data_IF_567096903558
#
_entry.id   IF_567096903558
#
_cell.length_a   1.000
_cell.length_b   1.000
_cell.length_c   1.000
_cell.angle_alpha   90.00
_cell.angle_beta   90.00
_cell.angle_gamma   90.00
#
_symmetry.space_group_name_H-M   'P 1'
#
loop_
_entity.id
_entity.type
_entity.pdbx_description
1 polymer ?
#
# COMPACT_ATOMS: atom_id res chain seq x y z
N UNK A 1 11.15 17.77 -6.42
CA UNK A 1 10.47 18.39 -6.21
C UNK A 1 9.25 18.92 -4.63
N UNK A 2 7.86 17.96 -4.94
CA UNK A 2 7.23 17.87 -4.00
C UNK A 2 7.93 17.10 -2.30
N UNK A 3 8.74 16.68 -2.71
CA UNK A 3 9.19 16.25 -1.37
C UNK A 3 9.89 16.64 -0.59
N UNK A 4 10.54 17.99 -0.97
CA UNK A 4 11.55 18.89 -0.49
C UNK A 4 10.43 19.95 0.26
N UNK A 5 8.66 19.62 -0.04
CA UNK A 5 8.36 20.91 0.28
C UNK A 5 7.73 19.84 1.63
N UNK A 6 8.18 18.89 2.12
CA UNK A 6 7.99 17.93 3.09
C UNK A 6 9.35 18.12 4.68
N UNK A 7 9.10 18.96 5.28
CA UNK A 7 10.01 19.19 6.25
C UNK A 7 10.51 17.41 6.56
N UNK A 8 11.17 16.83 6.53
CA UNK A 8 12.53 15.74 6.40
C UNK A 8 13.70 14.74 6.10
N UNK A 9 14.35 14.19 7.28
CA UNK A 9 15.87 14.49 6.54
C UNK A 9 15.83 12.87 6.51
N UNK A 10 14.99 12.47 5.98
CA UNK A 10 15.27 11.25 5.00
C UNK A 10 13.70 10.56 4.70
N UNK A 11 13.34 10.47 3.67
CA UNK A 11 12.60 9.65 2.92
C UNK A 11 12.55 8.14 2.39
N UNK A 12 11.90 7.50 2.44
CA UNK A 12 11.63 5.69 2.22
C UNK A 12 10.83 5.67 1.04
N UNK A 13 11.63 5.73 -0.22
CA UNK A 13 10.47 5.65 -1.53
C UNK A 13 10.36 4.32 -1.94
N UNK A 14 8.69 3.53 -1.32
CA UNK A 14 8.14 3.09 -1.75
C UNK A 14 7.48 1.83 -0.40
N UNK A 15 7.47 0.55 0.07
CA UNK A 15 6.99 -0.26 0.91
C UNK A 15 7.95 -0.25 1.90
N UNK A 16 7.73 -0.32 3.34
CA UNK A 16 8.07 -0.79 3.89
C UNK A 16 8.37 -1.14 4.85
N UNK A 17 7.89 -2.97 4.41
CA UNK A 17 8.04 -4.06 5.15
C UNK A 17 9.52 -4.56 5.41
N UNK A 18 10.28 -3.91 4.52
CA UNK A 18 12.00 -4.47 4.32
C UNK A 18 12.52 -3.02 4.34
N UNK A 19 12.19 -2.21 4.22
CA UNK A 19 12.97 -0.68 4.33
C UNK A 19 13.13 -0.29 5.60
N UNK A 20 12.08 0.17 5.92
CA UNK A 20 11.43 0.08 7.55
C UNK A 20 12.32 -0.77 8.71
N UNK A 21 12.67 -1.97 8.87
CA UNK A 21 13.92 -2.72 9.64
C UNK A 21 15.09 -2.84 9.04
N UNK A 22 15.39 -2.10 7.96
CA UNK A 22 16.62 -2.26 7.25
C UNK A 22 17.25 -0.37 7.93
N UNK A 23 16.27 0.34 7.58
CA UNK A 23 16.94 1.59 7.77
C UNK A 23 17.26 1.78 9.48
N UNK A 24 16.00 1.57 10.38
CA UNK A 24 16.12 1.36 11.69
C UNK A 24 17.68 0.12 12.49
N UNK A 25 17.28 -0.74 11.78
CA UNK A 25 19.04 -1.56 11.88
C UNK A 25 20.44 -1.24 11.77
N UNK A 26 20.49 0.05 10.47
CA UNK A 26 21.48 0.74 9.82
C UNK A 26 21.81 1.92 10.85
N UNK A 27 20.36 2.16 11.72
CA UNK A 27 20.45 3.30 12.38
C UNK A 27 20.58 3.30 13.84
N UNK A 28 20.31 2.05 14.28
CA UNK A 28 20.92 1.72 15.77
C UNK A 28 21.91 1.37 15.60
N UNK A 29 22.72 0.81 14.93
CA UNK A 29 24.40 0.89 14.75
C UNK A 29 24.63 1.54 14.69
N UNK A 30 24.41 3.14 14.28
CA UNK A 30 25.29 4.15 14.73
C UNK A 30 24.89 4.99 15.42
N UNK A 31 23.92 4.52 16.32
CA UNK A 31 23.28 5.36 17.62
C UNK A 31 24.21 6.57 18.52
N UNK A 32 25.18 5.51 18.79
CA UNK A 32 26.36 6.92 19.11
C UNK A 32 27.97 7.52 18.48
N UNK A 33 27.11 7.59 17.38
CA UNK A 33 28.42 8.14 15.49
C UNK A 33 27.46 9.44 15.74
N UNK A 34 28.14 10.02 14.91
CA UNK A 34 27.06 11.21 14.31
C UNK A 34 26.42 11.65 13.73
N UNK A 35 25.75 12.48 13.49
CA UNK A 35 24.53 12.37 12.61
C UNK A 35 24.42 12.28 11.45
N UNK A 36 25.73 12.22 10.78
CA UNK A 36 26.26 12.17 9.01
C UNK A 36 26.33 10.99 9.15
N UNK A 37 27.24 10.06 9.79
CA UNK A 37 27.24 8.54 9.78
C UNK A 37 25.86 7.83 10.12
N UNK A 38 24.83 8.32 10.48
CA UNK A 38 23.28 7.73 10.69
C UNK A 38 22.79 8.02 9.55
N UNK A 39 22.61 9.08 9.20
CA UNK A 39 22.16 9.78 7.94
C UNK A 39 23.09 8.69 6.48
N UNK A 40 24.22 8.45 6.39
CA UNK A 40 24.79 7.82 6.02
C UNK A 40 24.14 5.97 6.03
N UNK A 41 24.09 5.75 7.31
CA UNK A 41 23.21 4.45 7.69
C UNK A 41 21.76 4.00 7.08
N UNK A 42 21.11 5.10 6.71
CA UNK A 42 20.12 5.15 6.04
C UNK A 42 19.78 5.50 4.48
N UNK A 43 21.28 6.35 4.23
CA UNK A 43 20.91 6.58 2.59
C UNK A 43 21.48 4.84 1.38
N UNK A 44 22.20 4.41 2.58
CA UNK A 44 22.40 3.39 2.23
C UNK A 44 21.55 2.03 2.09
N UNK A 45 20.06 2.41 2.38
CA UNK A 45 18.96 1.68 1.91
C UNK A 45 18.58 1.83 0.47
N UNK A 46 17.99 1.13 -0.33
CA UNK A 46 17.76 0.81 -1.69
C UNK A 46 16.19 2.35 -1.30
N UNK A 47 15.51 2.86 -1.82
CA UNK A 47 14.79 3.85 -1.81
C UNK A 47 14.95 4.84 -0.93
N UNK A 48 16.06 5.05 -0.40
CA UNK A 48 16.03 6.12 0.77
C UNK A 48 16.55 7.35 -0.18
N UNK A 49 15.76 8.49 0.09
CA UNK A 49 16.01 10.01 -0.39
C UNK A 49 16.41 10.85 0.40
N UNK A 50 17.37 11.45 0.26
CA UNK A 50 17.77 12.40 1.74
C UNK A 50 18.07 13.67 0.88
N UNK A 51 17.08 14.49 1.14
CA UNK A 51 16.71 16.10 0.34
C UNK A 51 17.94 16.34 0.69
N UNK A 52 19.29 16.57 1.37
CA UNK A 52 20.08 17.03 1.99
C UNK A 52 21.47 16.44 0.65
N UNK A 53 21.32 15.47 -0.14
CA UNK A 53 22.06 15.34 -0.93
C UNK A 53 21.80 15.39 -2.47
N UNK A 54 20.85 16.12 -2.51
CA UNK A 54 20.60 16.56 -4.11
C UNK A 54 20.82 18.16 -4.29
N UNK A 55 20.69 18.83 -5.20
CA UNK A 55 20.94 19.76 -5.87
C UNK A 55 19.92 20.33 -6.47
N UNK A 56 18.86 21.07 -6.67
CA UNK A 56 18.06 21.27 -7.78
C UNK A 56 19.36 22.63 -9.15
N UNK A 57 18.47 22.40 -10.10
CA UNK A 57 19.30 23.31 -11.08
C UNK A 57 17.85 23.31 -11.49
N UNK A 58 18.16 25.13 -11.91
CA UNK A 58 16.88 25.93 -12.32
C UNK A 58 17.44 25.80 -13.83
N UNK A 59 16.86 25.79 -14.76
CA UNK A 59 16.88 27.00 -16.28
C UNK A 59 16.45 28.38 -16.09
N UNK A 60 16.80 29.31 -17.39
CA UNK A 60 16.42 30.68 -17.35
C UNK A 60 15.12 31.14 -16.74
N UNK A 61 14.25 30.44 -17.08
CA UNK A 61 12.89 30.71 -16.61
C UNK A 61 12.50 29.90 -15.23
N UNK A 62 12.88 29.57 -14.31
CA UNK A 62 13.29 29.16 -12.91
C UNK A 62 12.51 27.86 -12.79
N UNK A 63 12.34 27.02 -13.82
CA UNK A 63 12.02 25.71 -13.67
C UNK A 63 13.02 24.91 -13.43
N UNK A 64 12.88 23.92 -12.66
CA UNK A 64 13.96 23.11 -12.43
C UNK A 64 14.14 21.98 -13.86
N UNK A 65 15.42 21.75 -14.24
CA UNK A 65 16.10 21.38 -15.38
C UNK A 65 16.55 19.95 -14.66
N UNK A 66 17.48 20.12 -13.39
CA UNK A 66 17.87 19.12 -13.01
C UNK A 66 17.89 18.83 -11.49
N UNK A 67 17.62 17.40 -10.77
CA UNK A 67 18.30 17.33 -9.76
C UNK A 67 19.93 16.64 -9.58
N UNK A 68 20.72 17.49 -9.22
CA UNK A 68 22.25 17.06 -9.44
C UNK A 68 22.07 15.98 -7.49
N UNK A 69 22.70 14.94 -7.53
CA UNK A 69 22.92 14.21 -6.53
C UNK A 69 24.49 14.53 -6.20
N UNK A 70 24.63 14.74 -4.88
CA UNK A 70 25.73 14.92 -4.56
C UNK A 70 26.75 13.68 -4.50
N UNK A 71 27.61 13.70 -4.21
CA UNK A 71 28.88 12.87 -3.68
C UNK A 71 28.30 11.62 -2.81
N UNK A 72 28.18 10.33 -2.97
CA UNK A 72 27.80 9.22 -2.42
C UNK A 72 26.19 9.06 -2.32
N UNK A 73 25.09 9.77 -3.05
CA UNK A 73 23.66 9.64 -3.29
C UNK A 73 23.47 8.84 -4.70
N UNK A 74 22.58 8.35 -4.63
CA UNK A 74 22.19 7.70 -6.22
C UNK A 74 21.77 8.75 -6.65
N UNK A 75 22.13 9.09 -8.27
CA UNK A 75 21.27 9.84 -9.11
C UNK A 75 20.00 9.28 -9.66
N UNK A 76 19.49 8.44 -9.34
CA UNK A 76 18.22 8.08 -9.63
C UNK A 76 17.62 7.06 -8.02
N UNK A 77 16.75 7.58 -6.97
CA UNK A 77 16.24 6.66 -6.06
C UNK A 77 15.32 6.35 -6.65
N UNK A 78 15.47 4.66 -6.66
CA UNK A 78 14.41 3.46 -7.50
C UNK A 78 13.27 3.25 -6.15
N UNK A 79 12.08 3.07 -6.16
CA UNK A 79 11.30 2.84 -5.58
C UNK A 79 11.24 1.21 -5.32
N UNK A 80 11.08 1.07 -4.07
CA UNK A 80 11.13 -0.27 -3.31
C UNK A 80 10.05 -1.20 -3.42
N UNK A 81 9.66 -1.89 -3.67
CA UNK A 81 8.37 -2.77 -3.22
C UNK A 81 8.31 -4.21 -3.38
N UNK A 82 7.37 -4.93 -2.10
CA UNK A 82 7.28 -5.77 -1.80
C UNK A 82 6.88 -7.35 -3.27
N UNK A 83 7.54 -7.86 -3.84
CA UNK A 83 7.21 -8.91 -4.71
C UNK A 83 5.71 -9.76 -4.30
N UNK A 84 6.07 -10.11 -3.60
CA UNK A 84 5.15 -11.55 -2.87
C UNK A 84 4.63 -10.99 -1.18
N UNK A 85 3.27 -10.48 -1.13
CA UNK A 85 2.57 -10.13 -0.58
C UNK A 85 2.31 -10.91 0.99
N UNK A 86 2.67 -12.08 0.17
CA UNK A 86 1.76 -13.38 1.02
C UNK A 86 3.05 -13.74 2.37
N UNK A 87 4.08 -13.17 1.90
CA UNK A 87 5.57 -13.43 3.09
C UNK A 87 5.65 -12.18 4.00
N UNK A 88 4.67 -11.26 3.87
CA UNK A 88 4.32 -10.46 4.65
C UNK A 88 3.17 -9.59 4.94
N UNK A 89 2.05 -10.69 5.24
CA UNK A 89 0.23 -10.40 5.47
C UNK A 89 0.03 -9.22 6.23
N UNK A 90 -1.26 -8.06 5.58
CA UNK A 90 -1.24 -6.92 6.21
C UNK A 90 -2.78 -6.96 6.55
N UNK A 91 -2.81 -7.41 8.00
CA UNK A 91 -4.10 -7.30 8.16
C UNK A 91 -4.32 -6.44 9.88
N UNK A 92 -5.55 -6.20 10.21
CA UNK A 92 -5.98 -5.45 11.38
C UNK A 92 -4.79 -5.61 13.13
N UNK A 93 -3.95 -4.84 12.98
CA UNK A 93 -2.96 -5.45 14.46
C UNK A 93 -3.77 -4.66 15.59
N UNK A 94 -4.24 -3.73 15.51
CA UNK A 94 -5.04 -3.19 16.48
C UNK A 94 -6.32 -2.65 16.04
N UNK A 95 -6.81 -2.69 17.32
CA UNK A 95 -8.82 -2.72 16.90
C UNK A 95 -9.01 -1.21 17.92
N UNK A 96 -9.43 -0.36 17.06
CA UNK A 96 -9.55 1.14 17.90
C UNK A 96 -11.03 1.24 18.08
N UNK A 97 -11.88 1.22 18.98
CA UNK A 97 -13.58 1.82 18.93
C UNK A 97 -13.46 3.05 18.43
N UNK A 98 -12.83 4.17 18.82
CA UNK A 98 -12.81 5.38 18.28
C UNK A 98 -12.25 5.55 16.76
N UNK A 99 -11.51 4.21 16.00
CA UNK A 99 -11.10 4.48 14.67
C UNK A 99 -11.98 4.26 13.52
N UNK A 100 -12.13 5.35 12.21
CA UNK A 100 -13.28 4.85 10.84
C UNK A 100 -13.90 3.38 10.79
N UNK A 101 -12.51 2.80 10.89
CA UNK A 101 -13.08 1.05 10.50
C UNK A 101 -12.73 0.49 11.96
N UNK A 102 -13.11 0.93 13.28
CA UNK A 102 -12.91 0.49 14.47
C UNK A 102 -13.83 -0.92 14.39
N UNK A 103 -14.64 -0.84 14.09
CA UNK A 103 -15.07 -2.63 14.28
C UNK A 103 -15.10 -3.12 12.50
N UNK A 104 -14.65 -3.23 12.14
CA UNK A 104 -14.02 -3.98 10.80
C UNK A 104 -12.74 -4.73 11.22
N UNK A 105 -12.69 -5.77 10.87
CA UNK A 105 -10.86 -6.43 10.51
C UNK A 105 -10.53 -6.35 9.21
N UNK A 106 -9.28 -5.66 9.04
CA UNK A 106 -8.69 -4.51 7.82
C UNK A 106 -8.28 -6.51 7.42
N UNK A 107 -8.44 -6.72 5.79
CA UNK A 107 -7.34 -7.56 5.59
C UNK A 107 -7.17 -6.81 3.79
N UNK A 108 -5.61 -6.93 3.72
CA UNK A 108 -5.25 -6.55 2.37
C UNK A 108 -5.17 -8.04 1.51
N UNK A 109 -5.62 -7.59 0.61
CA UNK A 109 -5.77 -8.37 -0.25
C UNK A 109 -4.81 -8.51 -1.80
N UNK A 110 -4.86 -7.02 -2.42
CA UNK A 110 -4.07 -7.19 -3.50
C UNK A 110 -3.11 -5.07 -3.11
N UNK A 111 -2.36 -5.36 -3.92
CA UNK A 111 -1.42 -3.87 -3.95
C UNK A 111 -1.00 -3.63 -5.33
N UNK A 112 -1.52 -2.20 -5.61
CA UNK A 112 -1.46 -2.09 -7.04
C UNK A 112 -2.75 -1.71 -7.70
N UNK A 113 -2.67 -1.28 -8.84
CA UNK A 113 -3.83 -1.55 -9.56
C UNK A 113 -2.94 -1.49 -11.21
N UNK A 114 -4.03 -2.40 -11.87
CA UNK A 114 -3.62 -2.57 -13.33
C UNK A 114 -4.39 -1.89 -14.26
N UNK A 115 -5.30 -0.61 -13.78
CA UNK A 115 -5.58 0.19 -14.69
C UNK A 115 -5.14 1.61 -14.54
N UNK A 116 -4.92 1.73 -16.21
CA UNK A 116 -4.27 3.47 -15.96
C UNK A 116 -5.23 4.32 -16.12
N UNK A 117 -6.26 4.66 -15.31
CA UNK A 117 -7.15 6.11 -15.22
C UNK A 117 -5.78 6.86 -15.22
N UNK A 118 -5.89 8.24 -16.00
CA UNK A 118 -5.33 9.27 -16.02
C UNK A 118 -5.46 10.14 -14.74
N UNK A 119 -6.31 10.49 -14.67
CA UNK A 119 -6.46 10.93 -12.94
C UNK A 119 -5.84 10.31 -11.67
N UNK A 120 -5.78 9.14 -11.81
CA UNK A 120 -5.68 8.27 -10.39
C UNK A 120 -4.11 8.23 -10.41
N UNK A 121 -3.57 8.95 -9.48
CA UNK A 121 -1.82 8.78 -8.93
C UNK A 121 -1.34 7.32 -8.59
N UNK A 122 -2.68 6.25 -7.79
CA UNK A 122 -2.18 5.09 -7.26
C UNK A 122 -1.64 3.88 -8.55
N UNK A 123 -3.05 4.10 -9.49
CA UNK A 123 -2.19 3.11 -10.96
C UNK A 123 -0.96 3.41 -11.16
N UNK A 124 -0.42 4.76 -11.41
CA UNK A 124 1.11 4.46 -11.87
C UNK A 124 1.56 4.54 -10.58
N UNK A 125 1.89 4.89 -9.04
CA UNK A 125 2.50 4.78 -7.65
C UNK A 125 2.80 3.36 -7.48
N UNK A 126 1.94 2.92 -7.59
CA UNK A 126 1.70 1.57 -6.42
C UNK A 126 1.78 0.06 -7.57
N UNK A 127 2.43 0.50 -8.93
CA UNK A 127 2.78 -0.78 -10.02
C UNK A 127 4.06 -1.68 -9.37
N UNK A 128 4.14 -2.89 -9.81
CA UNK A 128 2.92 -3.37 -10.64
C UNK A 128 1.81 -3.85 -9.46
N UNK A 129 0.64 -4.44 -10.20
CA UNK A 129 -0.21 -5.27 -9.81
C UNK A 129 0.12 -6.56 -9.21
N UNK A 130 0.04 -6.55 -7.55
CA UNK A 130 -0.21 -7.81 -6.92
C UNK A 130 -1.28 -8.30 -6.15
N UNK A 131 -1.37 -9.33 -5.68
CA UNK A 131 -2.62 -10.10 -5.67
C UNK A 131 -1.95 -11.23 -4.60
N UNK A 132 -2.72 -10.89 -3.33
CA UNK A 132 -1.99 -12.12 -2.50
C UNK A 132 -2.78 -13.29 -3.11
N UNK A 133 -2.03 -14.51 -2.75
CA UNK A 133 -3.02 -15.74 -2.90
C UNK A 133 -4.71 -15.95 -1.95
N UNK A 134 -5.36 -16.43 -2.59
CA UNK A 134 -6.98 -16.13 -2.50
C UNK A 134 -7.00 -17.28 -1.30
N UNK A 135 -6.32 -18.28 -0.89
CA UNK A 135 -6.35 -19.25 0.02
C UNK A 135 -5.72 -18.51 1.58
N UNK A 136 -4.86 -17.42 1.66
CA UNK A 136 -4.12 -16.59 2.15
C UNK A 136 -5.24 -15.50 2.35
N UNK A 137 -5.67 -14.84 2.09
CA UNK A 137 -6.40 -13.85 2.12
C UNK A 137 -8.19 -14.78 2.37
N UNK A 138 -8.54 -15.73 2.33
CA UNK A 138 -9.51 -16.37 2.93
C UNK A 138 -8.99 -16.37 4.50
N UNK A 139 -7.82 -17.46 4.42
CA UNK A 139 -7.44 -17.75 5.64
C UNK A 139 -7.47 -16.35 6.77
N UNK A 140 -7.24 -15.53 6.55
CA UNK A 140 -6.84 -14.25 7.02
C UNK A 140 -8.87 -13.35 7.55
N UNK A 141 -8.99 -13.69 6.15
CA UNK A 141 -10.38 -13.09 6.37
C UNK A 141 -11.67 -14.19 7.46
N UNK A 142 -11.17 -15.41 7.51
CA UNK A 142 -11.86 -16.19 8.48
C UNK A 142 -11.58 -16.21 10.16
N UNK A 143 -9.97 -15.73 10.11
CA UNK A 143 -9.27 -16.06 11.11
C UNK A 143 -10.30 -14.55 12.18
N UNK A 144 -10.16 -13.87 11.01
CA UNK A 144 -10.36 -11.93 11.26
C UNK A 144 -11.88 -12.14 11.90
N UNK A 145 -12.84 -12.78 11.72
CA UNK A 145 -14.17 -13.15 12.51
C UNK A 145 -14.12 -13.47 13.80
N UNK A 146 -13.41 -13.81 14.57
CA UNK A 146 -13.03 -13.69 15.92
C UNK A 146 -12.66 -12.79 16.69
N UNK A 147 -12.38 -11.40 15.95
CA UNK A 147 -12.55 -10.33 16.23
C UNK A 147 -13.42 -9.36 15.49
N UNK A 148 -14.07 -9.47 14.37
CA UNK A 148 -14.98 -8.78 14.17
C UNK A 148 -15.99 -9.06 13.13
N UNK A 149 -17.52 -9.06 13.27
CA UNK A 149 -18.23 -9.49 12.41
C UNK A 149 -18.48 -9.15 11.39
N UNK A 150 -17.16 -7.89 10.85
CA UNK A 150 -17.13 -7.68 9.64
C UNK A 150 -15.73 -7.43 8.84
N UNK A 151 -15.82 -8.11 7.67
CA UNK A 151 -14.23 -8.47 7.18
C UNK A 151 -13.99 -7.54 6.11
N UNK A 152 -13.36 -5.90 6.29
CA UNK A 152 -13.23 -5.34 5.30
C UNK A 152 -12.06 -5.87 4.51
N UNK A 153 -12.35 -5.95 3.30
CA UNK A 153 -11.08 -6.55 2.00
C UNK A 153 -10.46 -4.88 1.26
N UNK A 154 -8.83 -5.27 1.59
CA UNK A 154 -8.46 -3.80 1.78
C UNK A 154 -7.76 -4.06 -0.57
N UNK A 155 -7.67 -2.63 -0.81
CA UNK A 155 -7.08 -3.13 -2.36
C UNK A 155 -7.81 -2.14 -3.28
N UNK A 156 -6.75 -1.13 -4.20
CA UNK A 156 -7.05 -0.15 -5.15
C UNK A 156 -7.95 -0.16 -6.05
N UNK A 157 -8.11 -1.89 -6.34
CA UNK A 157 -9.37 -2.53 -7.01
C UNK A 157 -9.53 -3.50 -7.10
N UNK A 158 -10.64 -3.73 -6.02
CA UNK A 158 -11.04 -5.10 -5.51
C UNK A 158 -11.89 -6.18 -6.36
N UNK A 159 -12.22 -5.71 -7.38
CA UNK A 159 -13.11 -7.07 -8.17
C UNK A 159 -12.33 -7.20 -9.33
N UNK A 160 -11.22 -6.80 -9.42
CA UNK A 160 -10.20 -8.08 -10.25
C UNK A 160 -9.43 -8.66 -9.67
N UNK A 161 -9.70 -9.01 -8.10
CA UNK A 161 -8.98 -10.04 -7.30
C UNK A 161 -9.33 -11.55 -7.79
N UNK A 162 -8.51 -12.28 -8.15
CA UNK A 162 -8.97 -13.40 -8.77
C UNK A 162 -9.82 -14.38 -7.80
N UNK A 163 -9.57 -14.62 -6.22
CA UNK A 163 -10.37 -14.62 -5.16
C UNK A 163 -11.55 -14.49 -4.76
N UNK A 164 -11.42 -13.04 -5.10
CA UNK A 164 -12.38 -12.17 -4.30
C UNK A 164 -14.32 -12.31 -3.88
N UNK A 165 -14.67 -13.39 -5.04
CA UNK A 165 -16.19 -13.71 -5.23
C UNK A 165 -15.94 -14.88 -4.18
N UNK A 166 -15.00 -15.89 -4.07
CA UNK A 166 -14.92 -17.28 -3.42
C UNK A 166 -14.57 -16.48 -1.96
N UNK A 167 -13.89 -15.64 -1.66
CA UNK A 167 -13.44 -15.31 -0.18
C UNK A 167 -14.67 -14.43 0.17
N UNK A 168 -15.70 -14.11 -0.61
CA UNK A 168 -17.39 -13.33 -0.02
C UNK A 168 -17.84 -14.67 0.39
N UNK A 169 -18.07 -15.82 -0.35
CA UNK A 169 -19.37 -17.00 -0.40
C UNK A 169 -18.67 -17.55 1.30
N UNK A 170 -17.03 -17.57 1.71
CA UNK A 170 -16.96 -18.26 2.24
C UNK A 170 -16.83 -17.67 3.57
N UNK A 171 -16.79 -16.23 3.74
CA UNK A 171 -17.13 -15.40 5.02
C UNK A 171 -18.59 -15.15 5.19
N UNK A 172 -19.42 -15.02 4.59
CA UNK A 172 -20.74 -15.06 4.21
C UNK A 172 -21.44 -16.16 4.67
N UNK A 173 -20.53 -17.53 4.36
CA UNK A 173 -21.26 -18.78 4.75
C UNK A 173 -20.51 -18.94 6.63
N UNK A 174 -19.69 -18.10 7.02
CA UNK A 174 -19.08 -18.56 8.62
C UNK A 174 -20.05 -17.12 9.07
N UNK A 175 -20.82 -16.43 8.52
CA UNK A 175 -21.70 -15.85 9.69
C UNK A 175 -21.70 -14.02 9.30
N UNK A 176 -19.84 -13.96 8.65
CA UNK A 176 -19.43 -12.46 8.26
C UNK A 176 -20.07 -11.64 7.24
N UNK A 177 -20.01 -10.75 7.45
CA UNK A 177 -20.31 -9.35 6.33
C UNK A 177 -19.01 -9.32 5.97
N UNK A 178 -18.90 -8.50 4.37
CA UNK A 178 -17.95 -8.19 3.90
C UNK A 178 -17.91 -6.75 3.47
N UNK A 179 -16.92 -6.12 3.70
CA UNK A 179 -16.90 -4.78 3.45
C UNK A 179 -15.45 -4.29 2.33
N UNK A 180 -16.02 -4.40 0.70
CA UNK A 180 -14.84 -4.83 -0.02
C UNK A 180 -14.07 -2.64 -0.15
N UNK A 181 -12.70 -2.77 -0.50
CA UNK A 181 -12.94 -1.19 -0.95
C UNK A 181 -13.40 -1.01 -2.47
N UNK A 182 -13.51 0.22 -3.04
CA UNK A 182 -13.84 0.49 -4.08
C UNK A 182 -13.69 -0.53 -5.18
N UNK A 183 -14.77 -1.00 -6.37
CA UNK A 183 -14.75 -1.42 -7.40
C UNK A 183 -14.97 -1.15 -8.59
N UNK A 184 -14.41 -1.22 -9.46
CA UNK A 184 -14.47 -0.73 -10.78
C UNK A 184 -15.75 -1.06 -11.26
N UNK A 185 -16.71 -0.51 -11.82
CA UNK A 185 -17.64 -0.89 -12.31
C UNK A 185 -18.01 -1.72 -13.28
N UNK A 186 -17.25 -1.63 -14.36
CA UNK A 186 -17.05 -2.96 -15.54
C UNK A 186 -16.20 -4.34 -15.49
N UNK A 187 -16.26 -4.50 -14.12
CA UNK A 187 -15.04 -5.90 -13.41
C UNK A 187 -16.22 -6.19 -12.54
N UNK A 188 -17.47 -5.88 -12.12
CA UNK A 188 -18.27 -6.60 -10.94
C UNK A 188 -18.85 -7.87 -11.79
N UNK A 189 -18.30 -8.74 -11.49
CA UNK A 189 -18.99 -9.66 -12.05
C UNK A 189 -20.35 -10.47 -11.30
N UNK A 190 -21.28 -11.19 -11.89
CA UNK A 190 -22.75 -11.08 -11.58
C UNK A 190 -22.18 -12.55 -10.22
N UNK A 191 -21.26 -12.77 -10.49
CA UNK A 191 -20.77 -13.99 -9.01
C UNK A 191 -20.39 -13.48 -7.87
N UNK A 192 -19.85 -12.37 -7.75
CA UNK A 192 -19.14 -11.06 -6.79
C UNK A 192 -20.53 -10.59 -6.42
N UNK A 193 -21.59 -9.70 -7.07
CA UNK A 193 -22.42 -9.45 -6.60
C UNK A 193 -23.28 -10.11 -5.90
N UNK A 194 -23.75 -11.41 -6.42
CA UNK A 194 -24.41 -12.56 -5.47
C UNK A 194 -23.26 -12.99 -3.97
N UNK A 195 -22.12 -12.80 -4.20
CA UNK A 195 -21.35 -13.22 -3.27
C UNK A 195 -21.62 -12.18 -1.97
N UNK A 196 -21.30 -11.05 -2.30
CA UNK A 196 -21.82 -9.73 -1.95
C UNK A 196 -22.89 -9.37 -1.19
N UNK A 197 -24.05 -9.47 -1.71
CA UNK A 197 -25.28 -9.87 -1.31
C UNK A 197 -25.24 -10.48 -0.27
N UNK A 198 -24.90 -11.84 -0.33
CA UNK A 198 -24.83 -13.32 0.31
C UNK A 198 -24.17 -12.70 1.81
N UNK A 199 -22.66 -12.34 1.83
CA UNK A 199 -22.43 -12.01 2.47
C UNK A 199 -23.07 -10.74 3.55
N UNK A 200 -23.95 -10.51 3.67
CA UNK A 200 -24.31 -9.14 4.31
C UNK A 200 -23.87 -7.70 4.12
N UNK A 201 -23.56 -7.24 2.75
CA UNK A 201 -22.86 -5.92 2.06
C UNK A 201 -24.02 -5.10 2.11
N UNK A 202 -24.13 -4.15 2.81
CA UNK A 202 -25.33 -3.29 2.45
C UNK A 202 -24.70 -2.11 1.38
N UNK A 203 -23.76 -1.71 1.90
CA UNK A 203 -23.13 -0.95 0.54
C UNK A 203 -22.06 -1.01 -0.21
N UNK A 204 -21.67 -0.92 -1.58
CA UNK A 204 -20.41 -1.20 -2.29
C UNK A 204 -20.46 0.46 -2.70
N UNK A 205 -18.62 0.77 -3.00
CA UNK A 205 -18.36 1.97 -3.76
C UNK A 205 -17.83 1.57 -5.08
N UNK A 206 -18.70 2.46 -5.55
CA UNK A 206 -18.44 1.57 -7.05
C UNK A 206 -17.95 2.33 -8.05
N UNK A 207 -17.10 2.78 -8.97
CA UNK A 207 -16.07 3.52 -9.43
C UNK A 207 -16.22 3.28 -11.14
N UNK A 208 -16.91 4.48 -11.68
CA UNK A 208 -17.43 4.02 -13.17
C UNK A 208 -16.01 4.95 -13.80
N UNK A 209 -14.88 5.50 -13.07
CA UNK A 209 -13.78 6.08 -14.07
C UNK A 209 -13.61 7.03 -14.71
N UNK A 210 -13.87 6.68 -15.94
CA UNK A 210 -14.39 7.55 -17.03
C UNK A 210 -16.13 6.98 -17.65
N UNK A 211 -16.86 7.91 -17.95
CA UNK A 211 -17.94 8.41 -18.44
C UNK A 211 -17.89 7.93 -19.77
#
# INVERSE_FOLDING_TARGET
APLRAINGFAHLIGEGEEMIPEAFGNAAASLDASRDTLLDGIAAVEGAYLPDRYRPRYDALGRIAEFVALPGAPETVVRRYVADLDVRPVTTAVMAENAVFGDYYLVEASRGCEWGCRFCAAGFMYRPVRHRARKSVEADALAGLAHSQTIGLIGAEMASHPGIASTCERVGAAGGRVSPSSLKADVISPRLARALGAAGTRSVTVAPEAG
#
